data_IF_687576453486
#
_entry.id   IF_687576453486
#
_cell.length_a   1.000
_cell.length_b   1.000
_cell.length_c   1.000
_cell.angle_alpha   90.00
_cell.angle_beta   90.00
_cell.angle_gamma   90.00
#
_symmetry.space_group_name_H-M   'P 1'
#
loop_
_entity.id
_entity.type
_entity.pdbx_description
1 polymer ?
#
# COMPACT_ATOMS: atom_id res chain seq x y z
N UNK A 1 -17.02 7.49 23.52
CA UNK A 1 -16.39 6.91 21.81
C UNK A 1 -15.03 6.42 22.22
N UNK A 2 -14.80 5.23 21.62
CA UNK A 2 -13.70 3.88 22.42
C UNK A 2 -12.50 4.73 22.05
N UNK A 3 -11.43 4.82 23.01
CA UNK A 3 -10.00 5.56 22.94
C UNK A 3 -8.93 5.26 21.51
N UNK A 4 -9.52 3.70 21.50
CA UNK A 4 -8.40 2.43 21.29
C UNK A 4 -8.78 2.50 19.89
N UNK A 5 -9.25 3.55 19.03
CA UNK A 5 -9.98 3.26 18.05
C UNK A 5 -9.54 4.14 16.74
N UNK A 6 -8.48 3.60 15.73
CA UNK A 6 -8.35 4.68 14.64
C UNK A 6 -9.59 4.47 13.87
N UNK A 7 -10.15 6.24 13.40
CA UNK A 7 -11.13 6.61 12.35
C UNK A 7 -10.85 7.39 11.24
N UNK A 8 -11.12 5.83 10.06
CA UNK A 8 -10.81 6.44 8.95
C UNK A 8 -12.44 7.04 8.02
N UNK A 9 -11.45 8.33 7.49
CA UNK A 9 -12.57 9.06 6.59
C UNK A 9 -12.33 8.90 4.88
N UNK A 10 -13.19 8.47 4.13
CA UNK A 10 -13.29 8.47 2.76
C UNK A 10 -14.09 9.69 1.99
N UNK A 11 -12.49 10.18 1.17
CA UNK A 11 -13.32 11.05 0.02
C UNK A 11 -13.74 10.11 -1.19
N UNK A 12 -13.86 11.51 -2.54
CA UNK A 12 -13.97 11.11 -3.58
C UNK A 12 -12.67 10.13 -4.18
N UNK A 13 -11.74 10.55 -3.89
CA UNK A 13 -10.61 9.83 -4.48
C UNK A 13 -10.15 8.77 -3.14
N UNK A 14 -10.63 8.42 -2.25
CA UNK A 14 -9.91 7.55 -1.36
C UNK A 14 -9.85 7.60 0.16
N UNK A 15 -8.68 7.48 0.27
CA UNK A 15 -8.66 7.64 2.26
C UNK A 15 -8.14 9.19 2.40
N UNK A 16 -9.34 10.04 3.17
CA UNK A 16 -8.87 11.58 2.90
C UNK A 16 -7.97 11.75 4.27
N UNK A 17 -8.52 11.24 5.53
CA UNK A 17 -8.28 11.43 6.67
C UNK A 17 -8.44 10.59 7.64
N UNK A 18 -7.72 10.29 8.26
CA UNK A 18 -7.60 9.62 9.37
C UNK A 18 -7.40 10.25 11.48
N UNK A 19 -8.55 10.01 12.20
CA UNK A 19 -8.49 10.28 13.31
C UNK A 19 -7.91 9.38 13.92
N UNK A 20 -6.60 9.41 14.91
CA UNK A 20 -5.94 8.22 15.73
C UNK A 20 -6.49 8.25 17.13
N UNK A 21 -5.99 7.17 17.96
CA UNK A 21 -6.46 6.95 19.41
C UNK A 21 -6.66 8.15 20.06
N UNK A 22 -5.32 9.11 20.32
CA UNK A 22 -5.27 10.35 20.89
C UNK A 22 -5.88 11.09 20.73
N UNK A 23 -6.91 10.94 19.52
CA UNK A 23 -7.58 12.45 18.99
C UNK A 23 -6.90 13.36 17.98
N UNK A 24 -5.57 12.61 17.26
CA UNK A 24 -5.05 13.89 16.81
C UNK A 24 -5.14 13.56 15.04
N UNK A 25 -5.09 13.81 14.01
CA UNK A 25 -5.89 14.21 12.93
C UNK A 25 -4.38 14.38 12.10
N UNK A 26 -4.62 13.01 11.36
CA UNK A 26 -3.58 13.06 10.00
C UNK A 26 -4.31 13.13 8.60
N UNK A 27 -3.91 13.89 7.81
CA UNK A 27 -4.48 14.40 6.56
C UNK A 27 -3.73 13.72 5.24
N UNK A 28 -4.37 12.74 4.26
CA UNK A 28 -3.39 12.49 3.38
C UNK A 28 -3.21 12.91 2.21
N UNK A 29 -2.55 13.71 1.42
CA UNK A 29 -2.05 14.17 -0.11
C UNK A 29 -2.22 13.04 -0.63
N UNK A 30 -2.88 13.19 -1.81
CA UNK A 30 -3.12 12.42 -2.86
C UNK A 30 -2.64 13.23 -4.36
N UNK A 31 -1.92 12.13 -5.23
CA UNK A 31 -1.48 12.02 -6.44
C UNK A 31 -2.84 11.95 -7.58
N UNK A 32 -2.90 12.42 -8.79
CA UNK A 32 -3.73 12.28 -9.29
C UNK A 32 -4.23 10.97 -9.86
N UNK A 33 -3.63 9.54 -9.33
CA UNK A 33 -4.01 8.81 -9.42
C UNK A 33 -4.88 8.32 -7.96
N UNK A 34 -4.77 9.03 -6.85
CA UNK A 34 -5.55 8.59 -5.54
C UNK A 34 -4.21 7.77 -4.81
N UNK A 35 -2.95 7.74 -5.13
CA UNK A 35 -1.71 7.83 -3.77
C UNK A 35 -2.02 8.54 -3.30
N UNK A 36 -1.11 7.87 -2.01
CA UNK A 36 -0.70 8.51 -0.84
C UNK A 36 0.56 9.00 -0.46
N UNK A 37 0.79 10.55 -1.66
CA UNK A 37 2.46 10.83 -1.54
C UNK A 37 2.77 11.71 -0.20
N UNK A 38 1.91 12.00 0.69
CA UNK A 38 2.38 12.72 1.95
C UNK A 38 1.23 12.38 2.92
N UNK A 39 1.48 12.78 4.54
CA UNK A 39 1.19 12.49 5.65
C UNK A 39 0.82 14.10 6.07
N UNK A 40 -0.02 14.65 6.63
CA UNK A 40 0.12 16.64 7.20
C UNK A 40 -1.28 16.67 8.69
N UNK A 41 -0.55 16.72 9.56
CA UNK A 41 -1.13 17.35 10.86
C UNK A 41 -0.75 18.76 11.07
N UNK A 42 -0.77 20.14 10.14
CA UNK A 42 -0.59 21.02 10.78
C UNK A 42 1.26 20.88 10.00
N UNK A 43 2.19 20.36 10.08
CA UNK A 43 3.14 20.03 9.50
C UNK A 43 2.92 18.92 8.31
N UNK A 44 4.09 18.63 7.68
CA UNK A 44 4.05 17.71 6.59
C UNK A 44 5.27 16.41 7.28
N UNK A 45 4.69 15.76 7.67
CA UNK A 45 5.39 14.25 8.25
C UNK A 45 5.53 13.38 7.24
N UNK A 46 5.60 13.21 6.17
CA UNK A 46 5.32 12.19 5.11
C UNK A 46 5.92 12.69 3.55
N UNK A 47 6.45 12.24 2.97
CA UNK A 47 6.65 12.46 1.38
C UNK A 47 7.06 11.09 0.59
N UNK A 48 6.02 10.24 0.45
CA UNK A 48 6.31 9.28 -0.40
C UNK A 48 6.24 8.97 -1.88
N UNK A 49 7.07 8.62 -2.22
CA UNK A 49 7.38 8.16 -3.56
C UNK A 49 7.15 7.18 -3.41
N UNK A 50 6.88 6.56 -5.39
CA UNK A 50 6.19 5.59 -5.94
C UNK A 50 6.88 5.61 -7.24
N UNK A 51 7.66 3.94 -7.41
CA UNK A 51 7.62 3.90 -9.30
C UNK A 51 6.24 4.49 -10.10
N UNK A 52 6.21 3.45 -11.34
CA UNK A 52 5.15 3.68 -12.34
C UNK A 52 4.38 2.56 -11.95
N UNK A 53 4.86 1.53 -11.38
CA UNK A 53 3.93 0.13 -11.10
C UNK A 53 3.57 0.44 -9.63
N UNK A 54 4.08 0.75 -8.59
CA UNK A 54 3.67 1.19 -7.31
C UNK A 54 5.08 0.76 -6.01
N UNK A 55 5.73 0.49 -6.16
CA UNK A 55 6.82 0.02 -5.82
C UNK A 55 7.58 1.19 -5.17
N UNK A 56 7.40 1.48 -3.45
CA UNK A 56 8.00 2.72 -2.91
C UNK A 56 9.41 2.65 -3.01
N UNK A 57 9.96 3.63 -3.62
CA UNK A 57 11.02 4.51 -3.51
C UNK A 57 11.43 5.29 -2.00
N UNK A 58 10.09 6.25 -1.57
CA UNK A 58 10.18 6.18 -0.06
C UNK A 58 8.80 5.87 0.27
N UNK A 59 8.94 5.12 1.31
CA UNK A 59 7.41 4.58 2.33
C UNK A 59 6.89 5.70 2.73
N UNK A 60 5.15 5.74 2.88
CA UNK A 60 5.05 6.43 3.63
C UNK A 60 4.96 6.04 5.41
N UNK A 61 4.67 6.93 5.84
CA UNK A 61 4.59 6.89 7.69
C UNK A 61 3.53 7.47 7.75
N UNK A 62 3.00 6.92 9.16
CA UNK A 62 1.89 7.64 10.07
C UNK A 62 0.64 7.15 9.21
N UNK A 63 0.47 6.42 8.34
CA UNK A 63 -0.80 6.03 7.88
C UNK A 63 -0.47 4.31 7.05
N UNK A 64 -1.31 3.46 6.98
CA UNK A 64 -1.40 2.07 6.48
C UNK A 64 -2.05 2.05 5.07
N UNK A 65 -2.09 3.38 4.16
CA UNK A 65 -2.65 3.60 2.84
C UNK A 65 -1.51 4.09 1.98
N UNK A 66 -1.22 3.60 1.00
CA UNK A 66 0.01 3.79 0.39
C UNK A 66 -0.67 3.96 -1.57
N UNK A 67 0.36 3.24 -2.59
CA UNK A 67 -0.26 3.17 -3.80
C UNK A 67 -1.62 3.15 -3.99
N UNK A 68 -2.09 3.85 -4.82
CA UNK A 68 -3.53 3.94 -5.12
C UNK A 68 -4.60 4.44 -4.32
N UNK A 69 -3.85 4.71 -3.00
CA UNK A 69 -5.17 4.87 -1.69
C UNK A 69 -5.19 3.10 -1.47
N UNK A 70 -4.99 1.92 -1.56
CA UNK A 70 -4.60 0.75 -1.09
C UNK A 70 -4.31 0.41 0.11
N UNK A 71 -4.92 0.20 0.88
CA UNK A 71 -4.14 -0.45 2.16
C UNK A 71 -3.23 -1.26 1.70
N UNK A 72 -2.18 -1.26 2.48
CA UNK A 72 -0.38 -1.56 2.29
C UNK A 72 0.01 -2.04 3.99
N UNK A 73 0.07 -3.13 3.51
CA UNK A 73 0.91 -4.01 5.04
C UNK A 73 1.85 -4.04 4.64
N UNK A 74 3.25 -3.88 5.74
CA UNK A 74 4.52 -4.44 5.50
C UNK A 74 5.20 -5.60 5.11
N UNK A 75 4.60 -6.90 4.33
CA UNK A 75 4.70 -7.62 3.55
C UNK A 75 5.00 -6.78 2.25
N UNK A 76 4.54 -5.70 1.66
CA UNK A 76 4.95 -5.41 -0.12
C UNK A 76 3.56 -5.90 -0.54
N UNK A 77 2.17 -6.24 -0.22
CA UNK A 77 1.47 -6.65 -1.31
C UNK A 77 0.13 -5.23 -0.60
N UNK A 78 -0.26 -5.41 -1.69
CA UNK A 78 -1.08 -3.96 -2.08
C UNK A 78 -2.54 -4.62 -2.16
N UNK A 79 -3.61 -4.20 -0.80
CA UNK A 79 -4.90 -5.12 -0.38
C UNK A 79 -6.08 -3.71 -1.78
N UNK A 80 -6.29 -4.64 -2.41
CA UNK A 80 -7.27 -4.08 -3.72
C UNK A 80 -8.37 -4.99 -3.01
N UNK A 81 -9.51 -4.40 -2.88
CA UNK A 81 -10.64 -4.68 -2.49
C UNK A 81 -11.17 -6.79 -3.06
N UNK A 82 -11.05 -6.80 -4.16
CA UNK A 82 -11.23 -8.18 -5.18
C UNK A 82 -9.65 -9.15 -5.27
N UNK A 83 -8.49 -8.31 -5.45
CA UNK A 83 -7.63 -9.50 -5.69
C UNK A 83 -6.31 -8.89 -5.38
N UNK A 84 -5.77 -9.67 -5.34
CA UNK A 84 -3.90 -9.78 -4.51
C UNK A 84 -2.89 -9.16 -6.05
N UNK A 85 -2.80 -8.07 -6.19
CA UNK A 85 -2.01 -8.17 -6.70
C UNK A 85 -0.58 -7.88 -6.15
N UNK A 86 0.42 -8.45 -7.01
CA UNK A 86 2.31 -8.13 -6.69
C UNK A 86 3.08 -6.83 -7.50
N UNK A 87 3.18 -5.59 -6.64
CA UNK A 87 3.58 -4.71 -7.24
C UNK A 87 4.77 -5.20 -8.27
N UNK A 88 5.62 -6.03 -8.15
CA UNK A 88 6.63 -6.15 -8.74
C UNK A 88 6.85 -6.96 -10.01
N UNK A 89 7.38 -6.01 -10.92
CA UNK A 89 7.31 -6.09 -12.45
C UNK A 89 7.89 -6.98 -13.31
N UNK A 90 7.27 -8.31 -13.21
CA UNK A 90 7.50 -9.67 -13.81
C UNK A 90 7.77 -9.20 -15.62
N UNK A 91 8.90 -8.47 -15.78
CA UNK A 91 9.24 -8.46 -17.77
C UNK A 91 10.20 -9.56 -17.90
N UNK A 92 10.01 -10.17 -18.34
CA UNK A 92 10.53 -10.22 -20.03
C UNK A 92 9.54 -11.00 -20.73
N UNK A 93 9.60 -10.85 -22.11
CA UNK A 93 8.47 -11.75 -23.19
C UNK A 93 9.01 -12.98 -23.41
N UNK A 94 8.24 -13.48 -24.37
CA UNK A 94 7.95 -15.02 -25.08
C UNK A 94 8.08 -16.09 -24.42
N UNK A 95 6.87 -17.03 -25.46
CA UNK A 95 6.38 -18.08 -25.51
C UNK A 95 5.62 -18.20 -24.14
N UNK A 96 4.22 -18.82 -24.73
CA UNK A 96 3.06 -19.65 -23.76
C UNK A 96 3.52 -20.96 -23.30
N UNK A 97 4.40 -20.74 -22.13
CA UNK A 97 4.28 -21.26 -21.22
C UNK A 97 3.76 -21.10 -19.67
N UNK A 98 2.48 -21.17 -19.06
CA UNK A 98 2.28 -21.40 -17.90
C UNK A 98 2.55 -22.18 -17.10
N UNK A 99 3.92 -21.57 -15.86
CA UNK A 99 3.78 -22.01 -14.50
C UNK A 99 3.12 -21.07 -14.02
N UNK A 100 1.88 -21.37 -13.17
CA UNK A 100 1.77 -20.78 -12.30
C UNK A 100 2.30 -20.17 -10.96
N UNK A 101 2.61 -18.92 -11.11
CA UNK A 101 3.53 -18.77 -9.88
C UNK A 101 2.85 -18.12 -9.00
N UNK A 102 2.91 -19.29 -8.38
CA UNK A 102 1.78 -19.01 -6.98
C UNK A 102 2.39 -18.17 -5.92
N UNK A 103 1.51 -16.81 -5.65
CA UNK A 103 1.89 -16.05 -4.50
C UNK A 103 1.44 -16.86 -3.05
N UNK A 104 2.51 -17.66 -2.10
CA UNK A 104 2.04 -18.81 -0.81
C UNK A 104 2.89 -18.00 -0.12
N UNK A 105 2.56 -17.81 1.15
CA UNK A 105 3.31 -17.40 2.33
C UNK A 105 4.00 -19.05 2.65
N UNK A 106 4.98 -19.11 2.11
CA UNK A 106 6.13 -19.83 3.00
C UNK A 106 7.11 -18.97 4.24
N UNK A 107 7.05 -19.61 5.46
CA UNK A 107 7.65 -19.19 6.49
C UNK A 107 9.42 -19.29 5.95
N UNK A 108 10.44 -18.52 6.03
CA UNK A 108 11.19 -18.16 6.61
C UNK A 108 12.27 -18.40 5.64
N UNK A 109 12.35 -19.30 4.66
CA UNK A 109 13.42 -19.30 3.18
C UNK A 109 12.63 -19.63 1.79
N UNK A 110 13.46 -19.33 0.78
CA UNK A 110 13.07 -19.99 -0.82
C UNK A 110 13.78 -21.04 -0.96
N UNK A 111 13.26 -22.06 -0.87
CA UNK A 111 13.91 -23.20 -1.87
C UNK A 111 12.79 -22.97 -3.22
N UNK A 112 13.41 -23.30 -3.92
CA UNK A 112 12.92 -23.82 -5.47
C UNK A 112 12.60 -25.13 -5.32
N UNK A 113 11.61 -25.89 -4.88
CA UNK A 113 10.80 -26.98 -5.12
C UNK A 113 10.03 -27.23 -6.53
N UNK A 114 11.00 -27.92 -7.53
CA UNK A 114 10.45 -28.58 -9.12
C UNK A 114 10.24 -29.82 -8.32
N UNK A 115 9.15 -30.13 -9.15
CA UNK A 115 8.74 -32.08 -9.28
C UNK A 115 9.40 -32.52 -10.20
#
# INVERSE_FOLDING_TARGET
MRSDITHYMHGPLGMFAQRNPDASWDWMLHDGLGSVRGVFDGTLQSAAEYDPFGDPIVAPSGTAYGFTGALTDGSGLVYLRARYTCPKPALQLESDQKPAIRCEKAGTSWTPSER
#
